data_IF_731106440995
#
_entry.id   IF_731106440995
#
_cell.length_a   1.000
_cell.length_b   1.000
_cell.length_c   1.000
_cell.angle_alpha   90.00
_cell.angle_beta   90.00
_cell.angle_gamma   90.00
#
_symmetry.space_group_name_H-M   'P 1'
#
loop_
_entity.id
_entity.type
_entity.pdbx_description
1 polymer ?
#
# COMPACT_ATOMS: atom_id res chain seq x y z
N UNK A 1 21.72 24.95 -72.77
CA UNK A 1 21.05 23.62 -72.80
C UNK A 1 22.10 22.82 -72.21
N UNK A 2 21.35 22.28 -71.01
CA UNK A 2 22.55 21.59 -70.06
C UNK A 2 21.20 20.47 -69.40
N UNK A 3 22.01 18.90 -69.39
CA UNK A 3 21.63 17.89 -68.88
C UNK A 3 20.75 17.84 -67.55
N UNK A 4 20.22 16.70 -67.56
CA UNK A 4 19.33 16.25 -66.25
C UNK A 4 20.44 15.78 -65.67
N UNK A 5 19.92 15.75 -64.34
CA UNK A 5 19.75 13.67 -63.58
C UNK A 5 18.90 13.50 -63.14
N UNK A 6 18.18 12.22 -63.38
CA UNK A 6 17.39 11.26 -62.61
C UNK A 6 17.37 11.37 -61.73
N UNK A 7 15.90 11.54 -60.78
CA UNK A 7 15.78 11.16 -59.55
C UNK A 7 15.26 9.94 -59.10
N UNK A 8 15.88 8.61 -58.34
CA UNK A 8 15.77 7.73 -58.28
C UNK A 8 14.77 7.95 -56.91
N UNK A 9 13.52 6.94 -56.40
CA UNK A 9 13.02 6.50 -55.54
C UNK A 9 13.87 5.54 -54.98
N UNK A 10 14.32 5.56 -53.67
CA UNK A 10 14.37 4.81 -52.77
C UNK A 10 13.62 4.32 -51.81
N UNK A 11 12.53 3.80 -52.07
CA UNK A 11 11.22 3.01 -51.00
C UNK A 11 12.18 2.25 -49.95
N UNK A 12 12.61 3.61 -48.61
CA UNK A 12 12.83 2.80 -47.61
C UNK A 12 11.72 2.12 -45.97
N UNK A 13 11.71 0.87 -46.73
CA UNK A 13 10.48 0.31 -45.79
C UNK A 13 11.44 0.45 -44.22
N UNK A 14 10.91 1.25 -43.52
CA UNK A 14 11.39 1.30 -42.19
C UNK A 14 10.30 0.09 -41.31
N UNK A 15 10.77 -0.68 -40.71
CA UNK A 15 10.22 -1.86 -40.23
C UNK A 15 10.19 -1.58 -38.83
N UNK A 16 8.97 -1.16 -38.29
CA UNK A 16 8.51 -0.69 -37.21
C UNK A 16 8.57 -2.03 -36.15
N UNK A 17 9.49 -2.68 -35.63
CA UNK A 17 9.26 -3.00 -34.51
C UNK A 17 8.70 -2.93 -33.43
N UNK A 18 7.21 -3.02 -33.28
CA UNK A 18 6.25 -2.69 -32.38
C UNK A 18 6.75 -3.72 -31.24
N UNK A 19 7.66 -3.15 -30.09
CA UNK A 19 7.54 -4.32 -28.84
C UNK A 19 6.50 -4.15 -28.32
N UNK A 20 5.71 -4.78 -28.25
CA UNK A 20 4.40 -4.99 -27.67
C UNK A 20 5.02 -5.78 -25.66
N UNK A 21 5.04 -4.49 -24.98
CA UNK A 21 5.29 -4.80 -23.62
C UNK A 21 4.15 -5.56 -23.34
N UNK A 22 4.57 -6.88 -23.02
CA UNK A 22 2.90 -7.33 -22.12
C UNK A 22 3.00 -6.97 -20.71
N UNK A 23 2.25 -6.41 -20.49
CA UNK A 23 2.02 -5.57 -19.30
C UNK A 23 1.60 -7.39 -18.45
N UNK A 24 2.16 -7.49 -17.47
CA UNK A 24 1.74 -8.56 -16.42
C UNK A 24 0.48 -7.95 -15.68
N UNK A 25 -0.45 -8.48 -15.84
CA UNK A 25 -2.16 -8.59 -15.34
C UNK A 25 -1.40 -8.07 -14.25
N UNK A 26 -1.70 -7.06 -13.18
CA UNK A 26 -1.81 -6.73 -11.70
C UNK A 26 -2.87 -7.62 -11.41
N UNK A 27 -2.04 -8.62 -10.55
CA UNK A 27 -2.88 -9.77 -9.68
C UNK A 27 -3.34 -9.23 -8.49
N UNK A 28 -4.24 -8.95 -7.95
CA UNK A 28 -5.39 -8.58 -6.25
C UNK A 28 -5.55 -9.84 -5.79
N UNK A 29 -5.93 -9.54 -4.79
CA UNK A 29 -6.38 -10.09 -3.55
C UNK A 29 -7.55 -10.79 -3.76
N UNK A 30 -8.71 -9.99 -5.08
CA UNK A 30 -10.21 -10.08 -5.04
C UNK A 30 -10.98 -9.77 -3.81
N UNK A 31 -12.06 -9.63 -4.15
CA UNK A 31 -12.96 -9.50 -3.24
C UNK A 31 -12.99 -10.07 -1.93
N UNK A 32 -13.33 -9.82 -0.64
CA UNK A 32 -13.11 -10.67 0.53
C UNK A 32 -11.96 -11.82 0.97
N UNK A 33 -10.58 -11.34 0.32
CA UNK A 33 -9.57 -12.10 0.63
C UNK A 33 -9.04 -11.10 2.65
N UNK A 34 -8.38 -11.90 3.02
CA UNK A 34 -7.99 -11.44 4.14
C UNK A 34 -6.57 -10.90 3.75
N UNK A 35 -6.50 -9.51 3.91
CA UNK A 35 -4.97 -9.15 4.20
C UNK A 35 -4.05 -8.78 5.65
N UNK A 36 -3.00 -8.96 5.38
CA UNK A 36 -1.84 -8.41 6.48
C UNK A 36 -1.03 -7.28 5.72
N UNK A 37 -1.52 -6.11 5.84
CA UNK A 37 -1.16 -5.00 4.92
C UNK A 37 0.39 -4.16 5.32
N UNK A 38 0.95 -4.90 5.92
CA UNK A 38 2.42 -4.47 6.34
C UNK A 38 3.39 -5.85 6.93
N UNK A 39 4.42 -5.96 5.96
CA UNK A 39 5.10 -7.40 7.20
C UNK A 39 6.71 -6.69 6.23
N UNK A 40 7.39 -6.08 7.39
CA UNK A 40 8.56 -5.84 7.14
C UNK A 40 9.60 -6.45 6.02
N UNK A 41 10.05 -6.32 5.07
CA UNK A 41 11.14 -7.21 4.81
C UNK A 41 12.47 -7.92 5.54
N UNK A 42 12.71 -8.52 5.27
CA UNK A 42 13.98 -9.13 6.04
C UNK A 42 15.30 -8.22 6.08
N UNK A 43 16.00 -8.11 6.41
CA UNK A 43 17.26 -6.89 6.40
C UNK A 43 16.50 -5.67 7.08
N UNK A 44 15.52 -4.93 7.29
CA UNK A 44 15.12 -3.87 7.30
C UNK A 44 15.93 -2.94 8.65
N UNK A 45 16.44 -2.18 8.26
CA UNK A 45 17.43 -1.40 9.39
C UNK A 45 16.46 -1.69 11.14
N UNK A 46 17.91 -1.35 12.27
CA UNK A 46 17.57 -1.19 13.31
C UNK A 46 17.12 -2.63 13.69
N UNK A 47 17.11 -3.56 12.86
CA UNK A 47 16.96 -5.05 13.50
C UNK A 47 15.72 -5.38 13.17
N UNK A 48 14.86 -4.97 12.17
CA UNK A 48 13.02 -5.12 12.22
C UNK A 48 12.98 -6.34 11.66
N UNK A 49 12.13 -6.93 12.28
CA UNK A 49 11.63 -8.49 11.70
C UNK A 49 9.97 -8.21 11.84
N UNK A 50 9.64 -8.66 10.55
CA UNK A 50 8.37 -9.15 10.20
C UNK A 50 7.72 -10.27 10.87
N UNK A 51 6.76 -10.67 11.83
CA UNK A 51 6.25 -11.53 12.14
C UNK A 51 5.12 -12.19 11.95
N UNK A 52 4.51 -12.86 10.58
CA UNK A 52 3.35 -13.42 10.47
C UNK A 52 3.03 -14.44 11.51
N UNK A 53 2.10 -14.83 11.92
CA UNK A 53 1.36 -15.84 13.02
C UNK A 53 -0.28 -16.10 12.04
N UNK A 54 -0.43 -17.75 11.76
CA UNK A 54 -1.16 -18.21 11.40
C UNK A 54 -1.90 -18.68 12.67
N UNK A 55 -2.75 -19.36 13.27
CA UNK A 55 -3.80 -19.96 13.75
C UNK A 55 -5.01 -20.81 12.85
N UNK A 56 -4.73 -22.11 12.95
CA UNK A 56 -5.68 -22.66 12.23
C UNK A 56 -6.74 -23.17 13.68
N UNK A 57 -8.22 -22.93 13.96
CA UNK A 57 -9.06 -22.67 14.68
C UNK A 57 -9.95 -24.10 14.53
N UNK A 58 -9.55 -24.96 13.33
CA UNK A 58 -10.69 -26.08 13.34
C UNK A 58 -9.80 -27.18 13.57
N UNK A 59 -10.34 -28.14 14.09
CA UNK A 59 -10.03 -29.81 14.24
C UNK A 59 -9.65 -30.78 12.98
N UNK A 60 -8.94 -30.08 11.81
CA UNK A 60 -9.23 -30.66 10.70
C UNK A 60 -7.78 -29.89 10.12
N UNK A 61 -6.62 -30.27 9.49
CA UNK A 61 -5.69 -29.91 8.73
C UNK A 61 -6.01 -28.71 7.48
N UNK A 62 -4.94 -27.86 6.90
CA UNK A 62 -5.16 -27.32 5.89
C UNK A 62 -4.01 -26.77 5.36
N UNK A 63 -4.12 -27.10 3.89
CA UNK A 63 -2.82 -26.11 3.25
C UNK A 63 -4.07 -24.19 3.38
N UNK A 64 -2.97 -23.49 3.23
CA UNK A 64 -2.81 -22.26 3.49
C UNK A 64 -2.40 -21.26 2.07
N UNK A 65 -3.20 -21.45 0.98
CA UNK A 65 -2.50 -20.53 -0.10
C UNK A 65 -2.62 -19.24 0.08
N UNK A 66 -1.50 -17.99 -0.34
CA UNK A 66 -1.33 -17.13 -0.14
C UNK A 66 -0.51 -16.47 -0.80
N UNK A 67 -0.46 -15.60 -1.38
CA UNK A 67 0.22 -14.55 -1.94
C UNK A 67 0.79 -13.21 -1.15
N UNK A 68 2.57 -13.33 -1.36
CA UNK A 68 3.54 -11.98 -0.85
C UNK A 68 3.22 -11.19 -1.99
N UNK A 69 2.97 -10.19 -1.74
CA UNK A 69 3.38 -8.78 -2.67
C UNK A 69 4.21 -7.98 -2.08
N UNK A 70 5.05 -7.55 -2.71
CA UNK A 70 5.96 -6.23 -2.58
C UNK A 70 5.85 -4.85 -3.01
N UNK A 71 6.29 -3.64 -2.47
CA UNK A 71 5.66 -2.44 -3.01
C UNK A 71 5.23 -2.24 -4.06
N UNK A 72 6.14 -2.85 -5.19
CA UNK A 72 6.24 -2.42 -6.22
C UNK A 72 5.00 -3.36 -7.58
N UNK A 73 4.39 -4.58 -6.13
CA UNK A 73 3.25 -4.77 -6.64
C UNK A 73 3.35 -6.58 -7.07
N UNK A 74 4.80 -6.77 -7.37
CA UNK A 74 5.09 -8.18 -7.54
C UNK A 74 4.48 -9.55 -6.90
N UNK A 75 4.12 -10.21 -7.36
CA UNK A 75 3.75 -11.15 -6.49
C UNK A 75 3.70 -12.49 -6.55
N UNK A 76 3.96 -13.09 -5.18
CA UNK A 76 4.70 -14.51 -5.43
C UNK A 76 3.55 -15.54 -4.50
N UNK A 77 2.87 -16.69 -5.37
CA UNK A 77 2.37 -17.47 -4.52
C UNK A 77 3.04 -18.43 -4.00
N UNK A 78 2.18 -18.46 -2.58
CA UNK A 78 3.48 -19.63 -1.75
C UNK A 78 1.60 -20.16 -0.39
N UNK A 79 2.84 -21.54 -0.01
CA UNK A 79 1.87 -22.03 0.73
C UNK A 79 2.25 -22.39 2.14
N UNK A 80 1.66 -22.94 2.65
CA UNK A 80 2.09 -23.70 4.46
C UNK A 80 0.77 -24.40 4.65
N UNK A 81 1.38 -25.41 5.32
CA UNK A 81 -0.04 -26.69 5.94
C UNK A 81 -0.15 -25.98 7.52
N UNK A 82 -0.69 -26.16 8.03
CA UNK A 82 -1.28 -26.28 9.42
C UNK A 82 -2.08 -27.60 9.78
N UNK A 83 -1.64 -28.64 10.97
CA UNK A 83 -2.44 -29.30 11.26
C UNK A 83 -3.58 -28.91 11.99
N UNK A 84 -4.65 -29.98 12.33
CA UNK A 84 -5.72 -29.68 13.87
C UNK A 84 -5.01 -28.42 14.61
N UNK A 85 -5.70 -27.12 14.87
CA UNK A 85 -5.46 -26.99 15.97
C UNK A 85 -4.17 -26.16 16.11
N UNK A 86 -3.52 -25.99 14.90
CA UNK A 86 -2.33 -25.60 14.59
C UNK A 86 -1.92 -24.07 14.87
N UNK A 87 -0.53 -23.10 15.60
CA UNK A 87 -0.45 -22.01 15.17
C UNK A 87 1.02 -22.18 14.39
N UNK A 88 1.06 -21.36 13.24
CA UNK A 88 1.62 -21.53 12.65
C UNK A 88 2.87 -19.94 12.58
N UNK A 89 4.04 -19.38 13.10
CA UNK A 89 4.41 -18.27 12.87
C UNK A 89 5.94 -19.00 11.95
N UNK A 90 5.98 -17.66 10.88
CA UNK A 90 7.04 -17.70 10.03
C UNK A 90 7.37 -16.06 10.42
N UNK A 91 8.77 -15.49 10.27
CA UNK A 91 9.43 -14.31 9.89
C UNK A 91 9.53 -13.79 8.52
N UNK A 92 10.01 -12.49 8.49
CA UNK A 92 10.14 -11.85 7.48
C UNK A 92 11.78 -12.76 6.60
N UNK A 93 12.30 -13.58 7.19
CA UNK A 93 13.31 -14.04 6.40
C UNK A 93 13.35 -15.28 6.00
N UNK A 94 12.29 -16.21 6.79
CA UNK A 94 11.59 -17.11 6.45
C UNK A 94 10.58 -17.07 5.30
N UNK A 95 10.26 -16.12 5.29
CA UNK A 95 9.13 -15.51 4.20
C UNK A 95 9.88 -15.49 2.32
N UNK A 96 10.74 -14.71 2.73
CA UNK A 96 11.93 -14.42 1.69
C UNK A 96 12.63 -15.66 0.92
N UNK A 97 13.24 -16.07 2.40
CA UNK A 97 14.58 -17.21 1.69
C UNK A 97 14.15 -18.93 1.63
N UNK A 98 12.74 -18.75 2.46
CA UNK A 98 11.97 -20.03 2.95
C UNK A 98 12.45 -20.86 3.44
N UNK A 99 11.44 -21.61 4.55
CA UNK A 99 11.31 -22.51 5.54
C UNK A 99 10.61 -23.76 5.31
N UNK A 100 11.60 -25.27 5.24
CA UNK A 100 10.54 -26.34 4.74
C UNK A 100 9.85 -26.87 6.55
N UNK A 101 10.49 -26.13 7.25
CA UNK A 101 9.78 -26.74 8.97
C UNK A 101 8.92 -25.64 9.53
N UNK A 102 8.61 -25.03 8.74
CA UNK A 102 7.27 -23.71 8.66
C UNK A 102 6.46 -24.08 7.82
N UNK A 103 5.88 -25.62 8.42
CA UNK A 103 4.60 -25.98 7.01
C UNK A 103 4.65 -25.98 5.20
N UNK A 104 6.04 -26.26 5.24
CA UNK A 104 6.49 -26.55 3.55
C UNK A 104 6.68 -25.06 3.20
N UNK A 105 6.80 -23.73 3.92
CA UNK A 105 6.94 -22.82 3.31
C UNK A 105 8.32 -22.27 2.03
N UNK A 106 7.71 -22.17 1.10
CA UNK A 106 9.19 -22.61 0.15
C UNK A 106 9.95 -20.88 -0.32
N UNK A 107 9.31 -19.67 0.35
CA UNK A 107 9.84 -18.75 0.04
C UNK A 107 9.70 -18.27 -0.90
N UNK A 108 9.81 -16.88 -1.09
CA UNK A 108 9.66 -15.91 -1.90
C UNK A 108 10.48 -16.18 -3.29
N UNK A 109 11.85 -16.28 -3.06
CA UNK A 109 13.03 -16.46 -3.91
C UNK A 109 13.57 -14.92 -4.21
N UNK A 110 12.87 -13.87 -3.45
CA UNK A 110 12.73 -12.71 -4.62
C UNK A 110 14.03 -12.14 -3.71
N UNK A 111 15.07 -11.68 -4.73
CA UNK A 111 15.97 -11.16 -4.06
C UNK A 111 16.43 -9.87 -5.54
N UNK A 112 16.37 -8.53 -5.65
CA UNK A 112 16.04 -7.95 -4.44
C UNK A 112 14.44 -7.64 -4.14
N UNK A 113 14.00 -7.69 -2.65
CA UNK A 113 12.46 -6.98 -2.17
C UNK A 113 12.49 -5.42 -2.83
N UNK A 114 11.14 -5.18 -3.85
CA UNK A 114 11.39 -3.53 -3.27
C UNK A 114 10.30 -3.29 -1.96
N UNK A 115 11.13 -2.29 -1.25
CA UNK A 115 10.04 -2.14 0.12
C UNK A 115 9.75 -2.73 0.95
N UNK A 116 8.68 -3.15 1.15
CA UNK A 116 7.69 -4.43 2.22
C UNK A 116 6.96 -4.90 1.56
N UNK A 117 6.42 -6.17 2.60
CA UNK A 117 5.39 -7.07 2.09
C UNK A 117 4.02 -6.43 2.32
N UNK A 118 3.19 -6.69 1.56
CA UNK A 118 1.67 -7.07 2.35
C UNK A 118 1.23 -8.75 1.75
N UNK A 119 0.31 -9.03 2.34
CA UNK A 119 0.32 -10.52 2.43
C UNK A 119 -1.46 -10.58 2.32
N UNK A 120 -1.76 -11.39 1.01
CA UNK A 120 -2.74 -11.83 0.94
C UNK A 120 -3.39 -13.23 0.92
N UNK A 121 -4.20 -13.50 1.81
CA UNK A 121 -5.27 -14.85 1.71
C UNK A 121 -6.30 -15.10 0.75
N UNK A 122 -6.67 -15.96 -0.67
CA UNK A 122 -7.68 -15.25 -1.18
C UNK A 122 -8.79 -16.11 -0.13
N UNK A 123 -10.01 -15.63 -0.60
CA UNK A 123 -11.74 -16.14 0.08
C UNK A 123 -11.15 -17.95 -0.09
N UNK A 124 -11.66 -18.23 0.86
CA UNK A 124 -12.04 -19.92 1.31
C UNK A 124 -10.12 -20.40 2.11
N UNK A 125 -9.34 -19.15 2.43
CA UNK A 125 -8.47 -19.62 2.95
C UNK A 125 -8.76 -18.97 4.82
N UNK A 126 -10.04 -19.24 5.03
CA UNK A 126 -10.70 -18.86 5.90
C UNK A 126 -10.31 -19.78 7.31
N UNK A 127 -9.63 -21.31 6.88
CA UNK A 127 -9.14 -22.16 7.68
C UNK A 127 -7.83 -21.90 8.34
N UNK A 128 -7.55 -20.82 8.20
CA UNK A 128 -6.58 -19.71 9.50
C UNK A 128 -6.91 -18.21 9.58
N UNK A 129 -6.24 -17.78 11.18
CA UNK A 129 -6.70 -16.81 11.32
C UNK A 129 -5.14 -16.12 11.10
N UNK A 130 -5.30 -15.06 10.65
CA UNK A 130 -3.57 -14.55 10.26
C UNK A 130 -3.11 -13.46 10.86
N UNK A 131 -2.27 -13.20 11.61
CA UNK A 131 -1.86 -12.14 11.87
C UNK A 131 -0.28 -11.37 11.65
N UNK A 132 -0.06 -10.20 11.58
CA UNK A 132 1.46 -9.49 11.34
C UNK A 132 1.52 -8.77 12.37
N UNK A 133 3.15 -9.01 12.85
CA UNK A 133 3.71 -8.06 14.16
C UNK A 133 5.08 -7.48 13.35
N UNK A 134 5.62 -6.55 13.86
CA UNK A 134 7.09 -6.46 13.67
C UNK A 134 7.63 -6.18 15.55
N UNK A 135 8.86 -7.22 15.16
CA UNK A 135 9.99 -7.22 16.47
C UNK A 135 10.69 -6.15 16.41
N UNK A 136 11.13 -5.35 17.04
CA UNK A 136 12.41 -4.57 17.47
C UNK A 136 13.31 -5.82 17.77
N UNK A 137 14.86 -5.37 17.98
CA UNK A 137 15.94 -5.97 18.59
C UNK A 137 15.70 -6.07 20.01
N UNK A 138 15.19 -5.31 20.63
CA UNK A 138 14.56 -5.34 22.14
C UNK A 138 13.92 -6.24 22.57
N UNK A 139 12.80 -6.72 21.33
CA UNK A 139 11.83 -7.65 21.71
C UNK A 139 10.75 -6.98 21.89
N UNK A 140 10.29 -5.96 22.01
CA UNK A 140 9.11 -5.45 21.38
C UNK A 140 8.33 -5.75 20.14
N UNK A 141 7.13 -6.20 20.65
CA UNK A 141 5.93 -6.60 19.32
C UNK A 141 4.67 -5.54 19.26
N UNK A 142 5.20 -5.10 17.90
CA UNK A 142 3.49 -4.06 17.50
C UNK A 142 2.54 -4.86 15.99
N UNK A 143 1.10 -5.35 16.61
CA UNK A 143 0.42 -5.75 15.78
C UNK A 143 0.16 -4.36 14.39
N UNK A 144 0.32 -5.33 13.42
CA UNK A 144 0.67 -4.71 12.20
C UNK A 144 -0.41 -4.98 11.08
N UNK A 145 -1.44 -6.10 12.04
CA UNK A 145 -2.75 -6.42 11.20
C UNK A 145 -3.77 -5.40 11.21
N UNK A 146 -4.05 -4.00 12.08
CA UNK A 146 -5.31 -3.47 11.76
C UNK A 146 -4.70 -2.14 10.38
N UNK A 147 -5.59 -1.92 9.77
CA UNK A 147 -5.89 -1.05 8.44
C UNK A 147 -6.64 -0.19 9.19
N UNK A 148 -6.90 1.41 8.50
CA UNK A 148 -7.53 2.26 9.23
C UNK A 148 -8.92 1.97 8.52
N UNK A 149 -9.71 2.33 9.55
CA UNK A 149 -11.46 2.21 8.88
C UNK A 149 -12.70 2.56 7.98
N UNK A 150 -12.69 1.77 7.06
CA UNK A 150 -13.36 2.39 6.21
C UNK A 150 -14.78 3.30 6.69
N UNK A 151 -14.42 4.40 6.50
CA UNK A 151 -15.47 5.70 7.43
C UNK A 151 -16.83 6.03 6.27
N UNK A 152 -16.87 5.47 5.01
CA UNK A 152 -18.06 5.34 4.08
C UNK A 152 -17.88 5.50 2.49
N UNK A 153 -18.95 5.99 2.12
CA UNK A 153 -19.24 6.08 0.44
C UNK A 153 -19.03 7.90 0.72
N UNK A 154 -18.21 8.50 0.12
CA UNK A 154 -18.77 10.22 -0.51
C UNK A 154 -19.41 9.69 -1.52
N UNK A 155 -19.87 11.03 -1.75
CA UNK A 155 -20.48 11.64 -3.15
C UNK A 155 -19.98 11.53 -4.37
N UNK A 156 -19.68 10.39 -5.14
CA UNK A 156 -19.15 11.05 -6.87
C UNK A 156 -19.93 10.17 -7.81
N UNK A 157 -20.54 10.77 -8.69
CA UNK A 157 -21.78 10.65 -9.47
C UNK A 157 -21.83 9.37 -10.41
N UNK A 158 -20.59 9.08 -10.87
CA UNK A 158 -20.49 7.57 -11.37
C UNK A 158 -19.52 6.49 -10.92
N UNK A 159 -18.78 6.49 -9.98
CA UNK A 159 -17.70 5.48 -9.57
C UNK A 159 -17.58 5.28 -8.20
N UNK A 160 -17.19 4.05 -7.79
CA UNK A 160 -17.35 3.86 -6.46
C UNK A 160 -16.41 4.64 -5.66
N UNK A 161 -16.28 6.10 -4.85
CA UNK A 161 -15.67 6.85 -3.93
C UNK A 161 -16.09 6.26 -2.36
N UNK A 162 -15.06 5.95 -1.58
CA UNK A 162 -14.95 5.58 -0.55
C UNK A 162 -13.85 6.74 0.57
N UNK A 163 -14.16 6.88 1.56
CA UNK A 163 -13.60 7.65 2.48
C UNK A 163 -12.70 7.15 3.81
N UNK A 164 -11.72 7.69 4.29
CA UNK A 164 -11.29 7.26 5.27
C UNK A 164 -10.85 8.12 6.41
N UNK A 165 -10.84 8.09 7.54
CA UNK A 165 -10.39 8.88 8.47
C UNK A 165 -9.10 8.45 9.32
N UNK A 166 -8.09 9.43 8.95
CA UNK A 166 -6.71 9.24 10.09
C UNK A 166 -6.61 9.63 11.49
N UNK A 167 -7.00 9.55 12.46
CA UNK A 167 -7.47 10.35 13.54
C UNK A 167 -6.52 11.30 14.23
N UNK A 168 -4.86 10.63 13.66
CA UNK A 168 -3.77 11.54 14.48
C UNK A 168 -2.69 11.01 13.29
N UNK A 169 -2.57 12.51 13.03
CA UNK A 169 -1.00 12.22 12.01
C UNK A 169 -0.23 13.33 12.49
N UNK A 170 1.37 13.07 12.99
CA UNK A 170 2.06 13.76 13.22
C UNK A 170 3.04 15.17 12.65
N UNK A 171 2.96 15.90 12.49
CA UNK A 171 3.76 16.89 11.44
C UNK A 171 5.18 16.51 11.09
N UNK A 172 5.26 16.80 10.76
CA UNK A 172 6.79 16.49 9.86
C UNK A 172 8.22 17.47 10.51
N UNK A 173 7.65 18.38 11.44
CA UNK A 173 8.30 19.15 12.33
C UNK A 173 8.64 18.29 13.87
N UNK A 174 7.59 17.13 13.87
CA UNK A 174 7.64 16.15 14.84
C UNK A 174 8.54 14.91 15.23
N UNK A 175 10.19 15.37 14.93
CA UNK A 175 10.71 14.56 14.58
C UNK A 175 10.78 12.91 15.64
N UNK A 176 10.59 13.01 16.68
CA UNK A 176 10.79 12.05 18.01
C UNK A 176 9.25 10.98 17.32
N UNK A 177 8.45 11.11 16.59
CA UNK A 177 7.21 9.98 16.30
C UNK A 177 6.83 10.90 14.67
N UNK A 178 7.73 10.59 13.78
CA UNK A 178 7.41 10.90 12.99
C UNK A 178 6.86 9.71 11.75
N UNK A 179 5.59 10.16 11.87
CA UNK A 179 4.14 9.81 10.80
C UNK A 179 4.40 9.41 9.04
N UNK A 180 3.49 8.01 8.87
CA UNK A 180 3.52 7.74 7.88
C UNK A 180 2.47 7.01 7.44
N UNK A 181 2.25 7.26 6.20
CA UNK A 181 0.59 6.72 5.74
C UNK A 181 1.29 5.97 4.57
N UNK A 182 1.16 4.65 4.96
CA UNK A 182 1.18 3.57 3.93
C UNK A 182 -0.59 3.05 2.91
N UNK A 183 -0.37 3.14 1.87
CA UNK A 183 -1.12 3.33 1.16
C UNK A 183 -0.94 1.83 -0.26
N UNK A 184 -2.21 1.39 0.35
CA UNK A 184 -1.62 0.39 -0.71
C UNK A 184 -3.14 -0.21 -1.85
N UNK A 185 -2.84 0.34 -2.87
CA UNK A 185 -3.46 0.41 -4.13
C UNK A 185 -4.04 -1.51 -4.11
N UNK A 186 -4.72 -2.51 -3.66
CA UNK A 186 -5.18 -3.93 -3.64
C UNK A 186 -6.07 -3.84 -4.74
N UNK A 187 -6.12 -2.89 -5.89
CA UNK A 187 -7.16 -2.97 -7.23
C UNK A 187 -6.48 -3.31 -8.79
N UNK A 188 -7.27 -3.97 -9.66
CA UNK A 188 -6.44 -4.27 -10.74
C UNK A 188 -6.36 -2.56 -11.78
N UNK A 189 -6.43 -1.88 -11.07
CA UNK A 189 -6.81 -0.56 -11.91
C UNK A 189 -5.69 0.76 -10.49
N UNK A 190 -5.21 1.08 -11.45
CA UNK A 190 -4.47 2.69 -10.75
C UNK A 190 -6.17 3.34 -10.50
N UNK A 191 -6.03 3.75 -9.00
CA UNK A 191 -6.79 4.78 -8.12
C UNK A 191 -6.21 6.57 -8.07
N UNK A 192 -7.53 6.87 -8.11
CA UNK A 192 -7.37 8.20 -8.01
C UNK A 192 -7.65 8.62 -6.22
N UNK A 193 -6.31 9.05 -5.41
CA UNK A 193 -6.52 9.19 -4.26
C UNK A 193 -6.21 10.65 -3.85
N UNK A 194 -7.13 11.15 -2.94
CA UNK A 194 -7.16 12.34 -2.49
C UNK A 194 -7.06 12.48 -0.78
N UNK A 195 -5.89 13.11 -0.53
CA UNK A 195 -5.27 13.57 1.06
C UNK A 195 -5.84 14.75 1.46
N UNK A 196 -6.76 14.87 2.59
CA UNK A 196 -6.59 16.47 3.09
C UNK A 196 -6.25 16.58 4.50
N UNK A 197 -5.97 17.26 4.98
CA UNK A 197 -5.46 17.43 6.76
C UNK A 197 -6.13 18.20 7.25
N UNK A 198 -6.53 18.15 8.64
CA UNK A 198 -7.17 19.33 9.11
C UNK A 198 -6.47 19.12 10.53
N UNK A 199 -6.46 20.63 10.90
CA UNK A 199 -5.64 20.57 12.51
C UNK A 199 -6.43 19.79 13.51
N UNK A 200 -6.25 20.30 14.96
CA UNK A 200 -6.94 20.58 15.84
C UNK A 200 -8.00 20.74 16.55
N UNK A 201 -8.04 22.08 15.80
CA UNK A 201 -9.17 23.10 15.72
C UNK A 201 -10.46 22.59 14.80
N UNK A 202 -10.05 21.79 13.85
CA UNK A 202 -10.69 21.48 12.34
C UNK A 202 -10.59 22.43 11.44
N UNK A 203 -9.76 23.40 11.27
CA UNK A 203 -9.44 24.03 10.30
C UNK A 203 -8.35 23.31 8.90
N UNK A 204 -8.58 23.31 7.65
CA UNK A 204 -7.65 23.21 7.25
C UNK A 204 -6.40 24.80 6.38
N UNK A 205 -5.12 23.67 6.11
CA UNK A 205 -4.75 25.16 5.57
C UNK A 205 -5.38 25.48 4.29
N UNK A 206 -5.05 26.47 3.82
CA UNK A 206 -5.88 26.91 2.29
C UNK A 206 -4.47 27.25 1.33
N UNK A 207 -5.15 27.56 -0.01
CA UNK A 207 -3.97 28.11 -0.64
C UNK A 207 -4.45 29.85 -1.27
N UNK A 208 -3.69 30.81 -2.08
CA UNK A 208 -3.54 31.55 -1.66
C UNK A 208 -5.39 32.63 -2.61
N UNK A 209 -5.98 31.47 -3.03
CA UNK A 209 -7.04 31.61 -3.83
C UNK A 209 -8.13 31.27 -2.15
N UNK A 210 -7.67 31.19 -1.48
CA UNK A 210 -8.48 30.06 0.26
C UNK A 210 -9.01 28.72 -0.36
N UNK A 211 -8.37 28.31 -1.06
CA UNK A 211 -9.10 26.77 -1.25
C UNK A 211 -8.06 25.84 -0.30
N UNK A 212 -8.97 24.85 -0.14
CA UNK A 212 -8.07 23.77 0.70
C UNK A 212 -7.44 23.29 -0.09
N UNK A 213 -5.91 23.24 0.70
CA UNK A 213 -4.74 22.45 0.24
C UNK A 213 -4.71 20.94 0.27
N UNK A 214 -4.20 20.52 -0.84
CA UNK A 214 -4.48 18.54 -0.74
C UNK A 214 -3.56 18.08 -1.11
N UNK A 215 -3.00 16.78 -1.40
CA UNK A 215 -2.64 16.18 -2.16
C UNK A 215 -3.26 14.97 -3.00
N UNK A 216 -3.09 15.29 -4.14
CA UNK A 216 -4.16 14.60 -5.14
C UNK A 216 -3.33 14.02 -5.69
N UNK A 217 -3.56 12.70 -6.52
CA UNK A 217 -3.20 11.61 -7.61
C UNK A 217 -3.11 10.15 -7.70
N UNK A 218 -2.70 9.60 -8.80
CA UNK A 218 -3.05 8.57 -8.74
C UNK A 218 -1.95 7.74 -8.36
N UNK A 219 -2.44 6.26 -7.97
CA UNK A 219 -1.81 5.39 -7.24
C UNK A 219 -1.93 3.86 -8.03
N UNK A 220 -0.81 3.50 -8.47
CA UNK A 220 -0.68 2.51 -9.28
C UNK A 220 -1.42 1.29 -9.36
N UNK A 221 -2.15 0.02 -9.49
CA UNK A 221 -2.42 -1.16 -9.39
C UNK A 221 -1.38 -1.88 -8.84
N UNK A 222 -2.00 -2.21 -7.91
CA UNK A 222 -0.95 -3.17 -7.13
C UNK A 222 -0.42 -2.75 -6.11
N UNK A 223 0.29 -1.40 -6.58
CA UNK A 223 1.51 -0.81 -5.30
C UNK A 223 0.99 -0.09 -4.52
N UNK A 224 2.07 0.06 -3.16
CA UNK A 224 1.90 0.42 -2.02
C UNK A 224 3.26 2.01 -2.25
N UNK A 225 2.92 2.93 -1.45
CA UNK A 225 3.23 4.03 -1.47
C UNK A 225 3.23 4.33 0.17
N UNK A 226 4.48 4.71 0.45
CA UNK A 226 4.22 4.93 1.86
C UNK A 226 4.59 6.67 2.24
N UNK A 227 3.73 7.67 2.23
CA UNK A 227 3.88 9.02 1.85
C UNK A 227 4.35 9.13 3.55
N UNK A 228 5.44 9.86 3.82
CA UNK A 228 5.65 10.86 5.23
C UNK A 228 5.30 12.06 5.26
N UNK A 229 5.16 12.47 6.66
CA UNK A 229 4.50 13.72 6.67
C UNK A 229 5.38 14.65 6.14
N UNK A 230 6.94 14.39 6.12
CA UNK A 230 7.26 16.01 4.80
C UNK A 230 6.76 15.80 3.69
N UNK A 231 6.73 14.59 3.43
CA UNK A 231 6.53 14.51 1.46
C UNK A 231 4.83 15.46 1.81
N UNK A 232 4.07 14.69 2.53
CA UNK A 232 2.79 15.44 2.48
C UNK A 232 2.92 16.73 2.48
N UNK A 233 3.70 17.63 3.83
CA UNK A 233 3.41 18.91 3.93
C UNK A 233 4.44 19.85 3.03
N UNK A 234 5.30 19.40 1.88
CA UNK A 234 5.84 19.76 1.25
C UNK A 234 5.63 19.96 -0.08
N UNK A 235 5.15 18.42 -0.65
CA UNK A 235 4.99 17.89 -1.68
C UNK A 235 6.24 17.29 -2.56
N UNK A 236 7.57 17.85 -1.54
CA UNK A 236 8.99 17.30 -2.16
C UNK A 236 8.33 15.42 -2.62
N UNK A 237 8.93 15.16 -4.08
CA UNK A 237 9.15 13.85 -4.01
C UNK A 237 7.62 12.68 -4.15
N UNK A 238 7.02 13.37 -3.91
CA UNK A 238 5.21 12.96 -4.39
C UNK A 238 5.10 12.60 -5.52
N UNK A 239 5.49 13.45 -6.80
CA UNK A 239 5.46 13.23 -8.14
C UNK A 239 5.85 11.77 -8.45
N UNK A 240 7.15 11.23 -7.82
CA UNK A 240 7.94 9.91 -7.95
C UNK A 240 7.16 8.84 -7.70
N UNK A 241 5.71 9.26 -6.15
CA UNK A 241 5.07 8.30 -5.93
C UNK A 241 4.12 7.85 -6.81
N UNK A 242 3.49 9.37 -6.81
CA UNK A 242 1.75 9.23 -7.60
C UNK A 242 1.69 10.54 -8.21
N UNK A 243 1.18 9.70 -9.69
CA UNK A 243 1.08 10.28 -11.02
C UNK A 243 0.64 10.97 -10.63
N UNK A 244 0.22 12.54 -11.43
CA UNK A 244 -0.70 13.66 -11.87
C UNK A 244 -1.93 12.50 -11.93
N UNK A 245 -3.48 13.24 -11.26
CA UNK A 245 -4.63 12.79 -11.81
C UNK A 245 -4.65 13.96 -12.46
N UNK A 246 -6.25 13.33 -13.56
CA UNK A 246 -7.19 14.54 -14.62
C UNK A 246 -7.96 14.27 -13.78
N UNK A 247 -8.30 15.94 -13.79
CA UNK A 247 -9.61 16.54 -13.83
C UNK A 247 -11.40 15.77 -14.30
N UNK A 248 -12.14 16.30 -14.25
CA UNK A 248 -13.31 16.32 -14.59
C UNK A 248 -13.70 16.99 -16.09
N UNK A 249 -12.64 18.00 -16.17
CA UNK A 249 -12.16 19.13 -17.49
C UNK A 249 -11.22 18.40 -18.41
N UNK A 250 -10.87 17.40 -18.00
CA UNK A 250 -9.44 16.56 -18.61
C UNK A 250 -7.98 17.42 -18.73
N UNK A 251 -8.08 18.58 -17.25
CA UNK A 251 -7.07 18.88 -17.27
C UNK A 251 -6.29 18.20 -16.42
N UNK A 252 -4.78 18.02 -16.23
CA UNK A 252 -3.93 17.32 -15.72
C UNK A 252 -3.69 18.59 -14.17
N UNK A 253 -3.89 17.83 -13.30
CA UNK A 253 -3.98 18.31 -11.30
C UNK A 253 -2.13 17.68 -11.41
N UNK A 254 -1.50 18.79 -10.78
CA UNK A 254 -0.34 18.59 -10.41
C UNK A 254 -0.09 18.06 -8.68
N UNK A 255 0.71 17.42 -8.30
CA UNK A 255 0.40 16.31 -7.10
C UNK A 255 0.31 17.63 -6.07
N UNK A 256 -0.22 17.79 -5.33
CA UNK A 256 -0.29 19.20 -4.42
C UNK A 256 0.78 18.63 -3.23
N UNK A 257 0.31 19.64 -2.32
CA UNK A 257 0.85 19.63 -0.78
C UNK A 257 -0.11 19.66 0.13
N UNK A 258 -0.04 19.83 1.44
CA UNK A 258 -0.70 19.50 2.48
C UNK A 258 -0.54 21.16 3.23
N UNK A 259 0.52 21.99 2.47
CA UNK A 259 1.30 22.83 3.66
C UNK A 259 1.74 22.69 5.02
N UNK A 260 2.64 23.54 5.83
CA UNK A 260 3.32 22.71 7.14
C UNK A 260 2.26 22.80 8.34
N UNK A 261 3.09 21.67 8.88
CA UNK A 261 1.90 21.11 10.23
C UNK A 261 2.23 22.10 11.27
N UNK A 262 0.42 22.62 11.33
CA UNK A 262 0.60 23.24 12.97
C UNK A 262 -0.51 22.52 13.97
N UNK A 263 0.32 21.26 14.59
CA UNK A 263 0.02 20.47 15.50
C UNK A 263 -0.12 19.05 14.92
N UNK A 264 -0.85 18.70 15.63
CA UNK A 264 -1.20 17.16 15.38
C UNK A 264 -2.38 17.50 14.39
N UNK A 265 -2.44 16.32 12.95
CA UNK A 265 -2.98 16.27 12.02
C UNK A 265 -4.29 15.64 11.99
N UNK A 266 -5.64 16.02 11.73
CA UNK A 266 -6.24 14.23 11.11
C UNK A 266 -6.42 14.43 9.77
N UNK A 267 -6.15 13.12 9.29
CA UNK A 267 -6.04 13.43 7.81
C UNK A 267 -7.62 12.57 7.58
N UNK A 268 -7.95 12.85 5.92
CA UNK A 268 -9.17 12.58 5.42
C UNK A 268 -8.30 11.76 4.33
N UNK A 269 -8.86 10.86 4.11
CA UNK A 269 -7.97 10.18 2.65
C UNK A 269 -9.59 9.98 1.41
N UNK A 270 -9.37 9.89 0.34
CA UNK A 270 -10.77 9.77 -0.50
C UNK A 270 -9.75 8.84 -1.67
N UNK A 271 -10.68 8.08 -2.04
CA UNK A 271 -10.08 7.31 -3.29
C UNK A 271 -11.29 7.61 -4.39
N UNK A 272 -10.72 7.45 -5.86
CA UNK A 272 -12.07 7.05 -6.86
C UNK A 272 -11.26 6.08 -7.88
N UNK A 273 -12.28 5.73 -9.20
CA UNK A 273 -11.89 4.48 -9.69
C UNK A 273 -11.91 3.38 -8.95
N UNK A 274 -12.49 3.00 -7.88
CA UNK A 274 -12.56 2.06 -7.12
C UNK A 274 -13.44 0.64 -7.59
N UNK A 275 -13.01 -0.71 -7.92
CA UNK A 275 -14.02 -1.82 -8.79
C UNK A 275 -14.56 -2.07 -7.77
N UNK A 276 -15.56 -2.90 -7.62
CA UNK A 276 -16.19 -3.90 -6.87
C UNK A 276 -14.95 -4.86 -6.09
N UNK A 277 -14.08 -5.18 -7.13
CA UNK A 277 -13.08 -6.20 -6.55
C UNK A 277 -11.50 -5.50 -5.90
N UNK A 278 -11.86 -4.76 -5.80
CA UNK A 278 -10.67 -3.68 -5.56
C UNK A 278 -10.70 -2.74 -4.26
N UNK A 279 -10.08 -2.85 -3.23
CA UNK A 279 -9.85 -1.61 -1.94
C UNK A 279 -8.58 -1.31 -2.21
N UNK A 280 -8.49 0.12 -1.46
CA UNK A 280 -7.18 0.99 -1.23
C UNK A 280 -7.27 1.03 0.48
N UNK A 281 -6.62 -0.26 0.62
CA UNK A 281 -5.83 -0.48 2.26
C UNK A 281 -4.76 0.79 3.23
N UNK A 282 -5.09 1.20 3.79
CA UNK A 282 -4.44 2.26 4.62
C UNK A 282 -4.18 1.96 5.92
N UNK A 283 -2.63 2.14 6.24
CA UNK A 283 -1.90 1.97 7.63
C UNK A 283 -1.25 2.84 7.84
N UNK A 284 -1.46 3.38 8.79
CA UNK A 284 -0.90 5.05 9.64
C UNK A 284 0.25 4.09 11.13
N UNK A 285 1.13 4.62 10.51
CA UNK A 285 2.63 4.07 11.06
C UNK A 285 3.00 5.76 11.89
N UNK A 286 3.51 4.95 12.95
CA UNK A 286 4.63 6.03 13.78
C UNK A 286 6.06 5.08 13.98
N UNK A 287 6.91 5.84 13.83
CA UNK A 287 8.35 5.62 14.16
C UNK A 287 8.84 6.64 14.63
N UNK A 288 9.66 6.15 16.18
CA UNK A 288 10.54 6.43 16.51
C UNK A 288 11.90 6.83 16.48
N UNK A 289 13.05 7.57 16.77
CA UNK A 289 14.46 7.66 16.56
C UNK A 289 14.90 6.29 17.35
N UNK A 290 14.31 5.75 18.08
CA UNK A 290 14.89 4.11 18.61
C UNK A 290 14.45 2.91 18.13
N UNK A 291 13.73 3.11 16.67
CA UNK A 291 13.55 2.46 15.85
C UNK A 291 11.81 1.53 16.30
N UNK A 292 11.54 2.29 16.89
CA UNK A 292 9.88 1.76 17.32
C UNK A 292 8.84 1.91 16.18
N UNK A 293 8.09 1.11 15.92
CA UNK A 293 7.32 1.45 14.56
C UNK A 293 5.55 0.87 15.74
N UNK A 294 4.89 1.96 15.57
CA UNK A 294 3.79 1.86 16.36
C UNK A 294 2.75 2.09 15.23
N UNK A 295 1.49 0.86 14.87
CA UNK A 295 0.53 1.01 14.02
C UNK A 295 -0.54 1.88 14.73
N UNK A 296 -1.29 3.14 13.77
CA UNK A 296 -2.29 3.50 14.98
C UNK A 296 -3.67 3.94 13.89
N UNK A 297 -3.66 2.44 13.34
CA UNK A 297 -4.99 2.59 12.33
C UNK A 297 -5.85 1.82 12.72
N UNK A 298 -5.55 1.26 13.55
CA UNK A 298 -7.21 0.31 14.79
C UNK A 298 -8.02 1.91 15.52
N UNK A 299 -9.23 2.16 15.01
CA UNK A 299 -10.01 2.77 15.64
C UNK A 299 -10.55 2.13 16.95
N UNK A 300 -11.47 2.77 17.79
CA UNK A 300 -12.05 2.24 18.55
C UNK A 300 -13.04 1.22 18.36
N UNK A 301 -13.56 1.35 17.62
CA UNK A 301 -14.75 0.81 16.73
C UNK A 301 -14.07 -0.73 16.82
N UNK A 302 -13.46 -0.82 16.09
CA UNK A 302 -12.79 -2.56 15.53
C UNK A 302 -12.34 -3.05 16.70
N UNK A 303 -11.72 -2.80 17.41
CA UNK A 303 -12.15 -3.07 18.66
C UNK A 303 -13.41 -3.80 19.70
N UNK A 304 -14.12 -3.33 18.75
CA UNK A 304 -15.86 -4.22 19.64
C UNK A 304 -16.01 -4.95 18.52
N UNK A 305 -16.14 -4.85 17.56
CA UNK A 305 -16.64 -5.91 16.42
C UNK A 305 -15.53 -7.31 15.83
N UNK A 306 -14.66 -7.13 16.45
CA UNK A 306 -13.26 -8.33 16.46
C UNK A 306 -13.69 -9.63 17.94
N UNK A 307 -14.98 -9.78 18.54
CA UNK A 307 -15.60 -10.09 19.76
C UNK A 307 -16.71 -11.40 19.10
#
# INVERSE_FOLDING_TARGET
>A
MHRRPTLVRLLVFACACLAQAMAASAQTCGFGAELLPFVPAAGWPNGHQGFVRLVNPRDQGAAVPFTAYDDAGNGYDLRVRLGPRETLHFNSADLQDGNPDKGELTGTGAAPVTGHWWLCFPPGSHAVEPTAYIRTSDGFLTDMTPSVAYAGRWDCSEELCAEWRVPIFNPASNLNQASRLRLINNSPDEVAVVVTGFRGDGSQNVDEDGQARQVSGMLAAATVQELSAEELETGAGLELKLSPATNDDGETVPVGSLGPGLGKWQLLVRARGLLDSGELVIVNLMATPTGHVTNLSADSVDAWNRR
#
